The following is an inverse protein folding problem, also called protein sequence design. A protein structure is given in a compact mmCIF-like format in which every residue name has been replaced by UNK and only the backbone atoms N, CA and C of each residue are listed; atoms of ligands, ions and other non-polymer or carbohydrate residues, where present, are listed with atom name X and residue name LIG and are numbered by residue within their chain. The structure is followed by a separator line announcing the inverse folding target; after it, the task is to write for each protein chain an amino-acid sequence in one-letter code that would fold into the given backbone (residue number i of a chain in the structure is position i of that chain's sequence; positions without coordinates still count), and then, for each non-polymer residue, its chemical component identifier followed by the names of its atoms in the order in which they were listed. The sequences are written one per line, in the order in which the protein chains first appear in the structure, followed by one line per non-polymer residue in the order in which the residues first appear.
data_IF_501422438312
#
_entry.id   IF_501422438312
#
_cell.length_a   1.000
_cell.length_b   1.000
_cell.length_c   1.000
_cell.angle_alpha   90.00
_cell.angle_beta   90.00
_cell.angle_gamma   90.00
#
_symmetry.space_group_name_H-M   'P 1'
#
loop_
_entity.id
_entity.type
_entity.pdbx_description
1 polymer ?
#
# COMPACT_ATOMS: atom_id res chain seq x y z
N UNK A 1 20.90 -22.83 -27.78
CA UNK A 1 19.90 -21.42 -28.39
C UNK A 1 20.09 -20.46 -27.42
N UNK A 2 21.14 -19.54 -27.72
CA UNK A 2 20.86 -18.57 -26.84
C UNK A 2 19.72 -17.39 -26.37
N UNK A 3 18.89 -17.51 -25.53
CA UNK A 3 17.54 -16.64 -25.33
C UNK A 3 18.30 -15.10 -25.68
N UNK A 4 17.42 -14.37 -26.71
CA UNK A 4 17.87 -13.23 -26.66
C UNK A 4 17.61 -12.17 -25.91
N UNK A 5 18.39 -10.84 -25.82
CA UNK A 5 18.23 -10.45 -24.73
C UNK A 5 17.53 -9.62 -24.92
N UNK A 6 16.55 -9.61 -23.30
CA UNK A 6 15.73 -9.45 -23.57
C UNK A 6 15.30 -7.41 -24.11
N UNK A 7 14.50 -7.23 -24.88
CA UNK A 7 14.96 -5.91 -24.73
C UNK A 7 14.13 -4.97 -23.67
N UNK A 8 14.86 -4.27 -23.14
CA UNK A 8 14.67 -3.92 -21.60
C UNK A 8 13.27 -2.59 -22.36
N UNK A 9 12.17 -3.36 -21.41
CA UNK A 9 10.52 -2.50 -21.57
C UNK A 9 10.56 -1.54 -21.39
N UNK A 10 11.38 -0.75 -19.95
CA UNK A 10 10.97 -0.21 -18.92
C UNK A 10 10.86 1.55 -18.98
N UNK A 11 10.35 1.93 -18.52
CA UNK A 11 9.84 3.03 -17.90
C UNK A 11 8.78 3.72 -16.73
N UNK A 12 9.40 2.80 -15.70
CA UNK A 12 8.10 2.56 -14.65
C UNK A 12 8.80 4.07 -13.77
N UNK A 13 7.79 5.41 -13.36
CA UNK A 13 8.36 6.06 -12.73
C UNK A 13 8.36 5.95 -11.10
N UNK A 14 9.11 6.57 -10.29
CA UNK A 14 9.26 6.62 -9.30
C UNK A 14 8.54 8.36 -8.63
N UNK A 15 8.01 8.40 -7.77
CA UNK A 15 7.52 9.82 -7.24
C UNK A 15 8.17 9.38 -5.80
N UNK A 16 8.55 10.19 -4.95
CA UNK A 16 8.70 10.23 -3.61
C UNK A 16 7.79 11.02 -2.92
N UNK A 17 7.23 11.03 -1.79
CA UNK A 17 6.28 11.85 -1.20
C UNK A 17 7.15 13.18 -0.44
N UNK A 18 7.44 14.31 -0.77
CA UNK A 18 8.58 14.89 -0.16
C UNK A 18 8.08 15.13 1.43
N UNK A 19 6.75 15.17 2.15
CA UNK A 19 6.49 15.52 3.51
C UNK A 19 7.13 13.84 4.37
N UNK A 20 7.33 12.79 3.31
CA UNK A 20 7.89 11.62 4.25
C UNK A 20 8.62 10.80 2.94
N UNK A 21 9.67 10.73 2.65
CA UNK A 21 10.61 10.60 1.03
C UNK A 21 10.90 9.33 1.13
N UNK A 22 10.43 8.27 2.11
CA UNK A 22 10.37 6.95 2.26
C UNK A 22 9.50 6.23 1.55
N UNK A 23 8.00 6.99 1.44
CA UNK A 23 6.98 6.74 0.66
C UNK A 23 6.96 6.83 -0.57
N UNK A 24 6.55 5.74 -1.63
CA UNK A 24 7.12 5.52 -2.86
C UNK A 24 5.99 5.67 -4.10
N UNK A 25 5.26 6.33 -4.62
CA UNK A 25 4.08 6.07 -5.87
C UNK A 25 4.85 5.48 -7.01
N UNK A 26 4.71 4.40 -7.55
CA UNK A 26 5.34 3.52 -8.34
C UNK A 26 4.92 3.10 -9.76
N UNK A 27 4.47 3.84 -10.41
CA UNK A 27 3.60 4.07 -12.06
C UNK A 27 4.22 3.12 -12.81
N UNK A 28 3.41 2.28 -13.22
CA UNK A 28 4.24 1.34 -14.23
C UNK A 28 3.87 1.89 -15.52
N UNK A 29 4.74 1.82 -16.66
CA UNK A 29 4.37 1.71 -18.04
C UNK A 29 3.04 0.77 -18.70
N UNK A 30 1.79 1.11 -18.82
CA UNK A 30 1.03 0.84 -19.26
C UNK A 30 1.15 0.67 -20.86
N UNK A 31 0.95 -0.76 -21.59
CA UNK A 31 0.73 -1.23 -22.97
C UNK A 31 -0.48 -1.57 -23.28
N UNK A 32 -1.38 -0.48 -24.06
CA UNK A 32 -2.78 -0.96 -24.95
C UNK A 32 -2.63 -1.11 -25.92
N UNK A 33 -3.52 -2.09 -26.46
CA UNK A 33 -3.93 -2.58 -27.73
C UNK A 33 -5.03 -3.27 -28.08
N UNK A 34 -6.12 -3.68 -28.87
CA UNK A 34 -7.30 -3.77 -29.19
C UNK A 34 -8.27 -4.87 -28.43
N UNK A 35 -7.04 -5.82 -27.86
CA UNK A 35 -7.37 -6.91 -26.51
C UNK A 35 -7.51 -6.39 -25.37
N UNK A 36 -6.92 -5.04 -25.06
CA UNK A 36 -6.85 -4.52 -23.21
C UNK A 36 -5.61 -3.75 -23.41
N UNK A 37 -4.79 -4.26 -22.83
CA UNK A 37 -3.65 -4.31 -22.20
C UNK A 37 -2.60 -4.52 -21.37
N UNK A 38 -1.45 -4.92 -21.39
CA UNK A 38 -0.39 -5.68 -20.55
C UNK A 38 0.58 -4.31 -19.62
N UNK A 39 1.09 -4.79 -18.51
CA UNK A 39 1.58 -4.28 -17.54
C UNK A 39 2.57 -5.28 -16.99
N UNK A 40 3.84 -5.09 -17.27
CA UNK A 40 4.74 -5.85 -16.28
C UNK A 40 4.32 -5.17 -14.60
N UNK A 41 3.94 -5.60 -13.61
CA UNK A 41 3.33 -5.05 -12.58
C UNK A 41 4.76 -4.68 -11.50
N UNK A 42 5.69 -5.79 -11.85
CA UNK A 42 6.95 -6.26 -11.07
C UNK A 42 8.38 -6.73 -11.94
N UNK A 43 9.12 -5.94 -11.85
CA UNK A 43 10.58 -6.65 -12.22
C UNK A 43 11.69 -6.33 -11.28
N UNK A 44 12.39 -7.14 -10.52
CA UNK A 44 13.36 -7.31 -9.26
C UNK A 44 14.65 -7.00 -9.96
N UNK A 45 15.00 -6.73 -11.59
CA UNK A 45 16.30 -6.58 -11.89
C UNK A 45 15.68 -5.24 -12.70
N UNK A 46 14.76 -4.73 -13.25
CA UNK A 46 14.97 -3.52 -13.76
C UNK A 46 14.69 -2.82 -12.45
N UNK A 47 13.33 -3.13 -11.49
CA UNK A 47 13.24 -2.04 -10.59
C UNK A 47 14.58 -1.42 -9.47
N UNK A 48 15.17 -2.87 -9.47
CA UNK A 48 16.87 -2.76 -8.83
C UNK A 48 17.58 -1.34 -9.51
N UNK A 49 18.03 -1.50 -10.81
CA UNK A 49 18.96 -1.20 -11.52
C UNK A 49 18.45 0.15 -12.25
N UNK A 50 16.75 0.58 -12.31
CA UNK A 50 16.61 2.05 -12.79
C UNK A 50 15.85 2.90 -11.53
N UNK A 51 15.08 2.19 -10.41
CA UNK A 51 14.90 2.89 -9.64
C UNK A 51 15.54 2.92 -8.22
N UNK A 52 16.36 1.99 -8.62
CA UNK A 52 16.95 1.65 -6.82
C UNK A 52 16.02 0.80 -5.76
N UNK A 53 15.06 0.46 -6.17
CA UNK A 53 14.27 -0.53 -5.49
C UNK A 53 14.50 -1.80 -5.18
N UNK A 54 15.17 -2.43 -4.40
CA UNK A 54 16.39 -3.40 -3.88
C UNK A 54 15.61 -4.39 -2.98
N UNK A 55 14.48 -4.12 -2.52
CA UNK A 55 13.28 -5.01 -1.56
C UNK A 55 13.00 -6.21 -2.29
N UNK A 56 13.52 -7.28 -1.53
CA UNK A 56 12.66 -8.84 -1.32
C UNK A 56 11.51 -8.83 -1.12
N UNK A 57 10.81 -9.10 -2.11
CA UNK A 57 9.59 -8.89 -1.85
C UNK A 57 9.15 -11.10 -1.62
N UNK A 58 8.67 -11.44 -0.29
CA UNK A 58 7.96 -12.63 -0.29
C UNK A 58 7.31 -13.33 -0.53
N UNK A 59 5.80 -12.60 0.03
CA UNK A 59 4.57 -13.15 0.13
C UNK A 59 3.90 -12.01 -0.73
N UNK A 60 2.73 -12.64 -1.19
CA UNK A 60 1.86 -12.00 -2.08
C UNK A 60 -0.05 -11.78 -1.78
N UNK A 61 -0.03 -11.20 -1.24
CA UNK A 61 -1.65 -11.08 -0.90
C UNK A 61 -2.59 -10.65 -1.72
N UNK A 62 -4.08 -10.92 -1.61
CA UNK A 62 -4.97 -10.32 -2.21
C UNK A 62 -6.26 -10.70 -1.53
N UNK A 63 -7.15 -8.93 -1.74
CA UNK A 63 -8.44 -9.31 -0.65
C UNK A 63 -9.35 -8.25 -1.88
N UNK A 64 -11.03 -8.79 -1.54
CA UNK A 64 -11.70 -8.25 -1.96
C UNK A 64 -12.50 -7.45 -0.74
N UNK A 65 -12.79 -6.18 -1.13
CA UNK A 65 -14.00 -5.43 -0.22
C UNK A 65 -14.75 -4.72 -0.79
N UNK A 66 -16.00 -4.32 -0.36
CA UNK A 66 -16.84 -4.10 -0.67
C UNK A 66 -16.96 -2.01 -0.46
N UNK A 67 -17.43 -1.32 -1.38
CA UNK A 67 -17.64 0.50 -0.71
C UNK A 67 -17.68 0.16 0.69
N UNK A 68 -17.05 0.99 1.31
CA UNK A 68 -17.07 1.61 2.59
C UNK A 68 -15.88 0.61 3.71
N UNK A 69 -15.83 -0.28 2.99
CA UNK A 69 -14.87 -1.13 3.67
C UNK A 69 -13.44 -0.55 4.50
N UNK A 70 -13.25 -0.04 5.47
CA UNK A 70 -12.05 0.13 5.99
C UNK A 70 -10.93 -0.65 6.63
N UNK A 71 -9.99 -1.17 6.61
CA UNK A 71 -9.25 -2.10 7.06
C UNK A 71 -7.66 -1.33 7.58
N UNK A 72 -7.15 -2.03 8.70
CA UNK A 72 -5.92 -1.21 9.61
C UNK A 72 -6.63 -0.55 10.49
N UNK A 73 -5.69 0.19 11.19
CA UNK A 73 -4.16 0.29 10.62
C UNK A 73 -3.31 -0.76 11.33
N UNK A 74 -2.03 -1.58 10.18
CA UNK A 74 -1.83 -2.65 10.51
C UNK A 74 -0.32 -2.77 10.24
N UNK A 75 0.65 -3.57 10.90
CA UNK A 75 2.11 -3.35 10.31
C UNK A 75 2.72 -4.53 11.02
N UNK A 76 3.82 -4.85 11.14
CA UNK A 76 4.61 -5.90 11.37
C UNK A 76 5.97 -5.85 11.28
N UNK A 77 6.62 -6.01 12.26
CA UNK A 77 8.22 -5.75 12.48
C UNK A 77 8.92 -6.42 11.02
N UNK A 78 9.77 -5.87 10.48
CA UNK A 78 10.51 -6.45 9.49
C UNK A 78 9.88 -6.47 8.17
N UNK A 79 8.31 -5.87 7.61
CA UNK A 79 7.77 -6.06 6.81
C UNK A 79 7.39 -4.52 6.08
N UNK A 80 7.56 -4.66 4.58
CA UNK A 80 7.54 -3.31 4.08
C UNK A 80 6.32 -4.14 3.22
N UNK A 81 5.41 -3.11 2.44
CA UNK A 81 3.66 -3.74 1.49
C UNK A 81 3.78 -2.53 0.06
N UNK A 82 4.16 -3.04 -0.72
CA UNK A 82 4.17 -2.42 -2.26
C UNK A 82 2.30 -2.99 -2.54
N UNK A 83 1.22 -1.86 -2.28
CA UNK A 83 0.48 -1.98 -2.59
C UNK A 83 -0.25 -1.54 -3.99
N UNK A 84 -1.06 -2.23 -4.70
CA UNK A 84 -1.59 -1.99 -5.77
C UNK A 84 -3.49 -2.21 -5.84
N UNK A 85 -3.91 -1.57 -6.69
CA UNK A 85 -5.34 -2.13 -6.93
C UNK A 85 -5.87 -2.32 -8.23
N UNK A 86 -6.30 -3.52 -8.73
CA UNK A 86 -6.55 -4.38 -9.88
C UNK A 86 -7.67 -3.96 -10.58
N UNK A 87 -8.77 -3.85 -9.51
CA UNK A 87 -10.42 -3.58 -9.70
C UNK A 87 -10.78 -2.17 -8.81
N UNK A 88 -11.61 -1.22 -9.45
CA UNK A 88 -11.40 -0.33 -8.01
C UNK A 88 -11.01 0.54 -7.97
N UNK A 89 -11.17 1.16 -6.46
CA UNK A 89 -10.55 1.94 -5.95
C UNK A 89 -10.59 2.41 -4.58
N UNK A 90 -8.95 2.61 -4.08
CA UNK A 90 -9.31 3.02 -2.43
C UNK A 90 -8.34 4.21 -2.22
N UNK A 91 -8.94 4.40 -1.26
CA UNK A 91 -7.80 5.35 -0.54
C UNK A 91 -7.25 4.73 0.23
N UNK A 92 -5.58 4.63 0.25
CA UNK A 92 -4.70 4.10 0.83
C UNK A 92 -3.66 5.23 1.73
N UNK A 93 -3.40 4.80 3.13
CA UNK A 93 -2.74 5.23 3.83
C UNK A 93 -1.67 4.42 4.72
N UNK A 94 -0.32 5.14 4.99
CA UNK A 94 0.73 4.81 5.28
C UNK A 94 1.08 5.95 6.69
N UNK A 95 1.33 5.29 7.94
CA UNK A 95 1.57 6.28 9.08
C UNK A 95 3.30 5.62 9.62
N UNK A 96 4.00 6.63 9.47
CA UNK A 96 5.22 6.87 9.95
C UNK A 96 5.23 6.16 11.42
N UNK A 97 6.11 5.03 12.19
CA UNK A 97 5.78 4.82 13.81
C UNK A 97 6.86 4.37 13.94
N UNK A 98 8.23 4.72 13.14
CA UNK A 98 9.62 4.38 13.54
C UNK A 98 9.65 5.39 14.74
N UNK A 99 10.66 5.08 15.78
CA UNK A 99 10.67 5.84 16.88
C UNK A 99 12.38 6.51 16.53
N UNK A 100 12.09 8.08 16.68
CA UNK A 100 13.30 8.59 16.52
C UNK A 100 13.13 9.53 14.65
N UNK A 101 12.43 8.83 14.16
CA UNK A 101 11.79 9.63 12.70
C UNK A 101 11.38 10.71 12.93
N UNK A 102 12.13 11.80 11.94
CA UNK A 102 11.13 13.12 11.99
C UNK A 102 9.71 13.13 11.79
N UNK A 103 9.22 12.62 10.94
CA UNK A 103 7.66 12.16 10.64
C UNK A 103 7.12 11.44 11.37
N UNK A 104 7.75 10.50 12.57
CA UNK A 104 6.98 9.77 13.69
C UNK A 104 5.05 10.67 14.19
N UNK A 105 4.49 9.46 14.23
CA UNK A 105 3.17 9.71 13.72
C UNK A 105 2.09 10.57 12.54
N UNK A 106 3.09 10.99 11.76
CA UNK A 106 2.61 11.85 10.18
C UNK A 106 2.19 10.67 9.83
N UNK A 107 1.07 10.62 8.61
CA UNK A 107 0.19 9.81 7.91
C UNK A 107 0.57 10.79 6.25
N UNK A 108 0.49 9.89 5.08
CA UNK A 108 0.11 10.04 3.96
C UNK A 108 -0.76 9.12 3.89
N UNK A 109 -2.00 9.76 2.58
CA UNK A 109 -2.82 9.06 1.61
C UNK A 109 -3.43 9.66 0.52
N UNK A 110 -2.94 8.05 -0.05
CA UNK A 110 -3.19 8.47 -1.60
C UNK A 110 -4.31 7.28 -2.63
N UNK A 111 -4.83 8.03 -2.85
CA UNK A 111 -5.81 7.38 -3.92
C UNK A 111 -4.66 5.81 -5.13
N UNK A 112 -5.31 5.02 -4.70
CA UNK A 112 -4.89 3.64 -5.82
C UNK A 112 -6.45 3.36 -6.64
N UNK A 113 -5.79 3.04 -7.78
CA UNK A 113 -6.99 2.20 -8.89
C UNK A 113 -6.60 1.82 -9.96
N UNK A 114 -7.61 0.84 -10.49
CA UNK A 114 -7.23 -0.08 -11.53
C UNK A 114 -7.02 0.72 -12.81
N UNK A 115 -7.21 1.97 -12.84
CA UNK A 115 -6.95 3.11 -14.09
C UNK A 115 -5.65 3.50 -14.20
N UNK A 116 -5.17 3.84 -13.20
CA UNK A 116 -3.61 4.21 -12.85
C UNK A 116 -2.71 3.12 -12.96
N UNK A 117 -3.30 2.13 -12.18
CA UNK A 117 -1.90 0.71 -11.41
C UNK A 117 -0.73 1.49 -10.60
N UNK A 118 -1.25 2.32 -10.30
CA UNK A 118 0.11 3.05 -9.66
C UNK A 118 0.21 1.71 -8.32
N UNK A 119 1.51 1.78 -8.17
CA UNK A 119 2.09 0.83 -6.70
C UNK A 119 2.10 2.10 -5.53
N UNK A 120 1.57 1.42 -4.28
CA UNK A 120 2.37 2.46 -3.41
C UNK A 120 3.24 1.48 -2.35
N UNK A 121 4.41 2.06 -2.18
CA UNK A 121 5.72 1.53 -1.75
C UNK A 121 5.09 1.80 -0.12
N UNK A 122 5.30 0.91 0.66
CA UNK A 122 5.37 1.77 2.14
C UNK A 122 6.33 0.60 3.10
N UNK A 123 7.40 1.18 3.57
CA UNK A 123 8.64 0.33 4.18
C UNK A 123 8.34 -0.06 5.49
N UNK A 124 9.02 -1.03 5.94
CA UNK A 124 9.11 -1.90 7.41
C UNK A 124 9.18 -0.24 7.99
N UNK A 125 8.56 -0.54 9.44
CA UNK A 125 8.01 0.83 10.51
C UNK A 125 6.76 1.31 10.38
N UNK A 126 6.30 1.23 9.03
CA UNK A 126 4.79 2.09 8.97
C UNK A 126 3.75 1.05 8.95
N UNK A 127 2.79 2.12 9.75
CA UNK A 127 1.11 1.21 9.83
C UNK A 127 0.60 1.83 8.04
N UNK A 128 -0.05 0.50 8.06
CA UNK A 128 -0.71 0.95 6.93
C UNK A 128 -2.60 0.29 6.83
N UNK A 129 -2.78 0.97 6.06
CA UNK A 129 -4.52 0.61 6.15
C UNK A 129 -5.04 1.31 4.08
N UNK A 130 -6.43 1.22 4.35
CA UNK A 130 -6.97 1.82 3.04
C UNK A 130 -8.57 1.87 3.58
N UNK A 131 -9.32 2.71 2.97
CA UNK A 131 -10.70 2.53 2.37
C UNK A 131 -11.13 2.61 1.13
N UNK A 132 -12.16 1.74 0.83
CA UNK A 132 -12.49 1.48 -0.53
C UNK A 132 -13.88 2.27 -0.44
N UNK A 133 -13.22 3.09 -1.61
CA UNK A 133 -13.94 4.34 -2.27
C UNK A 133 -15.18 4.22 -3.61
N UNK A 134 -15.34 3.49 -4.03
CA UNK A 134 -15.04 2.91 -5.27
C UNK A 134 -16.97 2.15 -4.93
N UNK A 135 -18.06 2.32 -5.70
CA UNK A 135 -19.23 1.75 -5.58
C UNK A 135 -19.49 0.57 -5.58
N UNK A 136 -18.63 -0.24 -6.40
CA UNK A 136 -18.02 -1.42 -7.05
C UNK A 136 -17.44 -2.46 -6.02
N UNK A 137 -16.87 -1.70 -5.35
CA UNK A 137 -15.65 -2.39 -4.52
C UNK A 137 -14.62 -2.39 -5.03
N UNK A 138 -13.65 -3.09 -4.34
CA UNK A 138 -11.98 -3.18 -4.79
C UNK A 138 -11.34 -4.08 -4.80
N UNK A 139 -10.39 -4.83 -5.56
CA UNK A 139 -9.53 -5.69 -5.60
C UNK A 139 -8.08 -5.14 -5.10
N UNK A 140 -7.67 -5.47 -3.87
CA UNK A 140 -6.46 -4.57 -3.18
C UNK A 140 -5.59 -6.08 -3.57
N UNK A 141 -4.26 -5.70 -4.06
CA UNK A 141 -3.24 -6.85 -3.98
C UNK A 141 -2.04 -6.29 -3.29
N UNK A 142 -1.07 -6.88 -2.49
CA UNK A 142 -0.01 -6.17 -1.97
C UNK A 142 1.09 -7.15 -1.97
N UNK A 143 2.14 -6.90 -2.20
CA UNK A 143 3.35 -7.73 -1.81
C UNK A 143 4.10 -7.12 -0.84
N UNK A 144 4.65 -8.34 0.24
CA UNK A 144 5.16 -8.62 1.39
C UNK A 144 6.75 -8.39 1.47
N UNK A 145 7.73 -7.53 1.84
CA UNK A 145 9.07 -8.05 1.91
C UNK A 145 9.25 -9.34 3.39
N UNK A 146 8.23 -9.21 4.10
CA UNK A 146 8.27 -10.33 5.42
C UNK A 146 7.12 -10.99 4.96
N UNK A 147 6.93 -12.77 5.74
CA UNK A 147 6.27 -13.12 5.96
C UNK A 147 5.34 -13.15 6.56
N UNK A 148 3.88 -13.19 6.70
CA UNK A 148 3.10 -13.35 7.96
C UNK A 148 3.68 -13.88 9.05
N UNK A 149 3.64 -13.13 10.27
CA UNK A 149 3.46 -14.15 11.67
C UNK A 149 2.32 -13.36 12.48
N UNK A 150 1.58 -13.92 13.35
CA UNK A 150 0.40 -13.64 13.95
C UNK A 150 0.56 -12.69 14.78
N UNK A 151 1.91 -13.63 15.64
CA UNK A 151 2.23 -13.20 17.09
C UNK A 151 3.39 -11.66 16.76
N UNK A 152 3.35 -11.30 15.67
CA UNK A 152 4.12 -9.71 15.63
C UNK A 152 3.48 -8.75 14.60
N UNK A 153 2.42 -9.53 14.30
CA UNK A 153 1.46 -8.07 12.98
C UNK A 153 1.09 -7.69 14.60
N UNK A 154 0.97 -6.28 14.63
CA UNK A 154 -0.26 -5.41 15.46
C UNK A 154 -0.74 -4.30 14.62
N UNK A 155 -1.54 -3.90 15.53
CA UNK A 155 -2.28 -2.29 14.71
C UNK A 155 -2.41 -1.15 15.75
N UNK A 156 -3.19 -0.25 15.13
CA UNK A 156 -3.48 1.03 15.64
C UNK A 156 -5.26 1.02 15.23
N UNK A 157 -5.87 2.00 15.96
CA UNK A 157 -7.35 2.31 16.00
C UNK A 157 -7.25 2.63 14.50
N UNK A 158 -8.06 2.68 13.19
CA UNK A 158 -8.20 3.54 12.24
C UNK A 158 -8.30 4.62 12.37
N UNK A 159 -9.10 5.15 13.60
CA UNK A 159 -10.03 6.36 14.41
C UNK A 159 -9.66 6.90 15.34
N UNK A 160 -7.95 6.87 15.62
CA UNK A 160 -6.86 7.09 16.63
C UNK A 160 -7.24 8.61 15.72
N UNK A 161 -7.17 9.30 17.35
CA UNK A 161 -7.45 10.97 17.59
C UNK A 161 -5.90 11.52 17.41
N UNK A 162 -4.95 10.85 17.31
CA UNK A 162 -3.34 11.46 17.78
C UNK A 162 -2.93 11.26 16.33
N UNK A 163 -3.05 10.30 15.48
CA UNK A 163 -2.84 10.48 13.60
C UNK A 163 -4.04 10.91 13.23
N UNK A 164 -5.19 10.92 13.31
CA UNK A 164 -6.69 11.70 12.71
C UNK A 164 -6.69 11.56 11.20
N UNK A 165 -6.15 10.35 10.85
CA UNK A 165 -6.78 9.58 9.39
C UNK A 165 -7.52 10.73 8.41
N UNK A 166 -7.56 11.51 7.72
CA UNK A 166 -8.50 11.90 6.86
C UNK A 166 -9.58 10.90 5.83
N UNK A 167 -9.91 9.88 6.51
CA UNK A 167 -10.57 9.32 5.48
C UNK A 167 -11.82 9.68 4.35
N UNK A 168 -11.88 9.07 3.65
CA UNK A 168 -12.76 10.13 2.55
C UNK A 168 -14.31 9.69 2.72
N UNK A 169 -14.44 8.64 3.18
CA UNK A 169 -16.33 8.65 3.94
C UNK A 169 -16.34 8.76 5.44
N UNK A 170 -16.87 9.49 5.69
CA UNK A 170 -17.38 9.98 6.89
C UNK A 170 -18.39 9.13 7.15
N UNK A 171 -19.37 9.01 6.76
CA UNK A 171 -20.79 8.47 7.08
C UNK A 171 -20.72 7.54 7.45
N UNK A 172 -20.73 7.21 8.87
CA UNK A 172 -20.51 6.18 9.87
C UNK A 172 -21.55 5.17 9.59
N UNK A 173 -22.92 5.53 9.01
CA UNK A 173 -23.38 4.36 8.14
C UNK A 173 -23.22 3.29 7.32
N UNK A 174 -22.05 3.95 6.23
CA UNK A 174 -21.11 3.62 5.37
C UNK A 174 -20.14 3.03 5.68
N UNK A 175 -19.55 3.19 6.19
CA UNK A 175 -17.85 2.44 6.78
C UNK A 175 -18.14 1.16 7.49
N UNK A 176 -17.27 0.49 6.71
CA UNK A 176 -17.37 -0.92 7.50
C UNK A 176 -16.35 -1.18 7.76
N UNK A 177 -15.97 -1.82 8.83
CA UNK A 177 -14.59 -1.85 9.80
C UNK A 177 -14.82 -3.24 10.67
N UNK A 178 -13.65 -4.09 10.48
CA UNK A 178 -13.83 -5.04 11.80
C UNK A 178 -13.70 -4.68 13.04
N UNK A 179 -14.42 -5.50 13.84
CA UNK A 179 -14.13 -5.59 15.21
C UNK A 179 -12.69 -5.59 15.88
N UNK A 180 -11.67 -6.47 15.32
CA UNK A 180 -10.29 -6.23 15.53
C UNK A 180 -9.50 -5.03 15.82
N UNK A 181 -10.07 -4.10 14.39
CA UNK A 181 -9.49 -2.92 13.95
C UNK A 181 -9.63 -1.75 14.87
N UNK A 182 -11.34 -1.73 15.66
CA UNK A 182 -11.58 -1.25 16.17
C UNK A 182 -11.32 -0.85 18.07
N UNK A 183 -10.76 -2.53 18.41
CA UNK A 183 -10.17 -2.74 19.43
C UNK A 183 -8.73 -2.43 19.87
N UNK A 184 -8.02 -1.96 18.33
CA UNK A 184 -6.71 -1.89 18.57
C UNK A 184 -6.54 -0.60 19.27
N UNK A 185 -5.41 -0.34 20.06
CA UNK A 185 -4.83 1.00 20.80
C UNK A 185 -4.82 1.54 20.23
N UNK A 186 -5.05 2.94 20.67
CA UNK A 186 -4.00 4.35 20.47
C UNK A 186 -2.57 4.41 20.27
N UNK A 187 -2.25 5.33 19.04
CA UNK A 187 -0.86 5.25 19.31
C UNK A 187 -0.10 5.92 20.13
N UNK A 188 -0.97 6.57 21.27
CA UNK A 188 -0.21 7.29 22.55
C UNK A 188 -0.23 6.14 23.30
N UNK A 189 -0.64 4.93 23.11
CA UNK A 189 -0.73 3.78 24.10
C UNK A 189 0.21 2.83 23.95
N UNK A 190 1.05 2.92 22.83
CA UNK A 190 2.13 2.20 22.27
C UNK A 190 4.24 2.84 23.21
N UNK A 191 3.51 3.08 23.87
CA UNK A 191 4.59 4.28 24.66
C UNK A 191 5.59 3.05 25.69
#
# INVERSE_FOLDING_TARGET
MSIPAVVKRFKAEIETIPEIPDLKLIRPKVFPDDRGYFVESYNVVEWKEQLGFDETLKQDNHSFSKYGVLRGLHTQPGMGKLVSVVVGKIFDVAVDIRKGSPTYGKWHGVVLDAETRTNFWIPDGFLHGFQVISPEGAHVTYKCSGVYDPKTEYGINPFDEDINVDWPIKDKAQIIVSERDTQHKNLADLK
#
